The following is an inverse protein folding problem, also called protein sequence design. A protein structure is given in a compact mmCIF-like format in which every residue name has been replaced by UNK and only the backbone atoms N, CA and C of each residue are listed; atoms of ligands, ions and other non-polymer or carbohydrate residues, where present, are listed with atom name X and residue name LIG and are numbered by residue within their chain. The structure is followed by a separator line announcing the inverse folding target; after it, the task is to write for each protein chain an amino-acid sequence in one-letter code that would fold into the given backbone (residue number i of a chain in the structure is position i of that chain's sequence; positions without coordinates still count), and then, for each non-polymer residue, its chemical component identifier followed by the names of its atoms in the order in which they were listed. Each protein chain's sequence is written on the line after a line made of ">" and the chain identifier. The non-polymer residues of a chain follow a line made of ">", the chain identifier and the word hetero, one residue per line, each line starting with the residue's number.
data_IF_951679788617
#
_entry.id   IF_951679788617
#
_cell.length_a   1.000
_cell.length_b   1.000
_cell.length_c   1.000
_cell.angle_alpha   90.00
_cell.angle_beta   90.00
_cell.angle_gamma   90.00
#
_symmetry.space_group_name_H-M   'P 1'
#
loop_
_entity.id
_entity.type
_entity.pdbx_description
1 polymer ?
#
# COMPACT_ATOMS: atom_id res chain seq x y z
N UNK A 1 15.98 -17.69 6.35
CA UNK A 1 14.93 -17.80 6.64
C UNK A 1 13.94 -17.15 6.14
N UNK A 2 12.75 -17.70 5.96
CA UNK A 2 11.40 -17.62 5.22
C UNK A 2 10.42 -16.60 5.56
N UNK A 3 10.10 -15.19 5.07
CA UNK A 3 9.18 -14.31 5.17
C UNK A 3 7.64 -15.15 6.07
N UNK A 4 7.41 -14.96 6.90
CA UNK A 4 6.38 -15.25 7.78
C UNK A 4 5.10 -14.29 7.19
N UNK A 5 4.54 -15.37 6.39
CA UNK A 5 3.15 -14.11 6.32
C UNK A 5 1.78 -14.77 7.06
N UNK A 6 0.97 -13.67 8.15
CA UNK A 6 0.15 -13.59 8.82
C UNK A 6 -1.42 -14.76 8.23
N UNK A 7 -1.86 -15.46 8.91
CA UNK A 7 -2.97 -16.44 7.78
C UNK A 7 -4.05 -15.35 7.33
N UNK A 8 -3.95 -14.19 7.77
CA UNK A 8 -5.24 -13.38 7.45
C UNK A 8 -4.96 -12.96 5.78
N UNK A 9 -3.19 -12.21 5.69
CA UNK A 9 -2.65 -12.10 4.34
C UNK A 9 -2.89 -13.57 3.68
N UNK A 10 -2.15 -14.55 3.83
CA UNK A 10 -2.53 -15.93 3.08
C UNK A 10 -3.80 -16.22 2.69
N UNK A 11 -4.88 -16.21 3.44
CA UNK A 11 -6.12 -15.92 2.83
C UNK A 11 -6.76 -14.77 1.90
N UNK A 12 -6.17 -13.92 1.88
CA UNK A 12 -6.56 -12.61 0.91
C UNK A 12 -5.73 -12.97 0.09
N UNK A 13 -4.29 -13.11 -0.47
CA UNK A 13 -3.65 -13.43 -1.46
C UNK A 13 -4.58 -15.02 -2.39
N UNK A 14 -4.91 -15.58 -1.37
CA UNK A 14 -5.05 -17.00 -1.79
C UNK A 14 -7.13 -16.89 -2.61
N UNK A 15 -7.92 -16.19 -1.83
CA UNK A 15 -9.17 -16.20 -2.36
C UNK A 15 -9.85 -15.34 -1.71
N UNK A 16 -9.48 -14.09 -1.04
CA UNK A 16 -10.10 -12.73 -0.78
C UNK A 16 -10.70 -11.93 -1.74
N UNK A 17 -11.81 -11.56 -2.07
CA UNK A 17 -12.65 -10.69 -3.21
C UNK A 17 -11.68 -9.19 -2.72
N UNK A 18 -11.93 -8.77 -3.74
CA UNK A 18 -11.54 -6.93 -3.78
C UNK A 18 -12.47 -6.47 -2.68
N UNK A 19 -11.71 -5.50 -2.21
CA UNK A 19 -12.51 -4.21 -1.07
C UNK A 19 -12.03 -2.92 -1.89
N UNK A 20 -13.49 -2.53 -1.03
CA UNK A 20 -13.41 -0.87 -1.43
C UNK A 20 -12.41 0.10 0.03
N UNK A 21 -11.30 0.80 -0.39
CA UNK A 21 -11.12 1.11 -0.08
C UNK A 21 -11.16 2.71 0.52
N UNK A 22 -12.40 2.36 1.86
CA UNK A 22 -13.18 3.97 1.53
C UNK A 22 -11.86 5.44 2.44
N UNK A 23 -10.70 4.80 2.76
CA UNK A 23 -9.99 5.96 3.01
C UNK A 23 -9.14 6.70 1.41
N UNK A 24 -9.43 6.37 0.55
CA UNK A 24 -8.87 6.44 -0.53
C UNK A 24 -10.41 6.50 -2.03
N UNK A 25 -10.81 7.93 -1.75
CA UNK A 25 -12.18 8.22 -2.47
C UNK A 25 -12.66 9.59 -2.19
N UNK A 26 -12.76 9.58 -3.44
CA UNK A 26 -13.33 11.09 -4.09
C UNK A 26 -14.72 11.49 -4.49
N UNK A 27 -15.87 12.21 -3.85
CA UNK A 27 -17.13 12.37 -4.05
C UNK A 27 -17.30 13.73 -4.55
N UNK A 28 -17.75 14.07 -5.57
CA UNK A 28 -17.91 15.00 -5.88
C UNK A 28 -19.43 15.51 -7.38
N UNK A 29 -19.50 16.32 -7.63
CA UNK A 29 -20.42 16.84 -8.63
C UNK A 29 -19.25 17.63 -9.84
N UNK A 30 -18.26 17.76 -9.27
CA UNK A 30 -17.04 18.42 -10.43
C UNK A 30 -16.18 17.25 -11.20
N UNK A 31 -16.70 15.84 -11.16
CA UNK A 31 -15.98 14.88 -11.64
C UNK A 31 -16.68 14.78 -12.94
N UNK A 32 -16.36 14.69 -13.87
CA UNK A 32 -15.95 14.09 -15.18
C UNK A 32 -15.51 13.05 -15.80
N UNK A 33 -16.52 12.43 -17.23
CA UNK A 33 -15.23 11.54 -17.86
C UNK A 33 -15.09 11.88 -19.19
N UNK A 34 -14.08 11.81 -19.92
CA UNK A 34 -13.48 12.37 -20.90
C UNK A 34 -12.74 11.38 -21.70
N UNK A 35 -13.08 10.85 -23.22
CA UNK A 35 -13.10 9.58 -23.71
C UNK A 35 -12.09 10.73 -24.47
N UNK A 36 -10.65 10.34 -24.72
CA UNK A 36 -9.94 10.60 -25.23
C UNK A 36 -9.53 9.93 -26.85
N UNK A 37 -10.69 9.50 -27.19
CA UNK A 37 -10.78 8.98 -28.37
C UNK A 37 -9.74 7.82 -29.20
N UNK A 38 -8.06 8.24 -29.84
CA UNK A 38 -6.79 8.04 -29.78
C UNK A 38 -6.20 8.06 -28.81
N UNK A 39 -6.25 9.07 -28.08
CA UNK A 39 -5.67 9.44 -26.82
C UNK A 39 -6.17 8.57 -25.47
N UNK A 40 -5.62 9.42 -24.65
CA UNK A 40 -5.67 9.17 -23.36
C UNK A 40 -7.06 9.26 -22.35
N UNK A 41 -7.94 8.41 -22.46
CA UNK A 41 -9.03 8.62 -21.63
C UNK A 41 -8.97 8.94 -19.66
N UNK A 42 -9.75 9.56 -19.66
CA UNK A 42 -9.43 10.77 -18.19
C UNK A 42 -10.52 10.76 -17.13
N UNK A 43 -10.64 10.39 -15.55
CA UNK A 43 -11.61 11.38 -14.97
C UNK A 43 -10.94 12.74 -14.82
N UNK A 44 -11.62 14.09 -14.98
CA UNK A 44 -11.29 14.97 -14.44
C UNK A 44 -12.13 15.85 -13.32
N UNK A 45 -11.86 16.61 -12.17
CA UNK A 45 -12.42 16.87 -11.16
C UNK A 45 -12.03 18.76 -11.07
N UNK A 46 -13.01 19.24 -11.01
CA UNK A 46 -12.36 21.15 -11.01
C UNK A 46 -11.95 21.19 -9.51
N UNK A 47 -12.54 20.44 -8.84
CA UNK A 47 -12.06 20.72 -7.15
C UNK A 47 -10.34 20.09 -7.34
N UNK A 48 -9.71 19.68 -8.00
CA UNK A 48 -8.34 19.03 -8.05
C UNK A 48 -7.65 18.30 -7.21
N UNK A 49 -9.14 17.33 -6.35
CA UNK A 49 -9.29 16.21 -5.26
C UNK A 49 -8.23 15.31 -5.60
N UNK A 50 -8.15 14.55 -6.72
CA UNK A 50 -7.56 13.51 -6.73
C UNK A 50 -6.31 12.94 -5.73
N UNK A 51 -5.36 13.77 -6.15
CA UNK A 51 -3.79 14.09 -4.85
C UNK A 51 -4.40 13.78 -3.31
N UNK A 52 -5.41 15.22 -3.03
CA UNK A 52 -5.24 14.90 -1.57
C UNK A 52 -6.10 13.77 -1.36
N UNK A 53 -7.02 13.12 -2.10
CA UNK A 53 -7.93 12.06 -1.71
C UNK A 53 -7.23 10.42 -1.78
N UNK A 54 -5.72 10.86 -2.17
CA UNK A 54 -4.82 10.05 -2.29
C UNK A 54 -4.46 8.49 -2.94
N UNK A 55 -5.34 8.75 -4.20
CA UNK A 55 -4.69 8.35 -5.82
C UNK A 55 -2.91 7.99 -5.98
N UNK A 56 -2.88 7.03 -6.46
CA UNK A 56 -1.51 6.85 -6.91
C UNK A 56 -1.80 5.61 -8.13
N UNK A 57 -1.25 6.31 -8.68
CA UNK A 57 -0.03 5.49 -10.45
C UNK A 57 -0.68 4.02 -10.13
N UNK A 58 -1.00 3.06 -10.72
CA UNK A 58 -1.07 1.94 -10.72
C UNK A 58 -2.56 1.70 -9.91
N UNK A 59 -3.17 2.29 -8.71
CA UNK A 59 -4.60 1.90 -8.27
C UNK A 59 -5.49 1.41 -9.04
N UNK A 60 -6.51 0.81 -8.92
CA UNK A 60 -7.75 0.28 -9.36
C UNK A 60 -8.75 1.07 -8.35
N UNK A 61 -9.85 1.55 -9.41
CA UNK A 61 -10.60 2.34 -9.03
C UNK A 61 -11.91 1.71 -9.15
N UNK A 62 -12.85 2.17 -8.49
CA UNK A 62 -14.57 1.89 -8.79
C UNK A 62 -15.20 3.12 -8.84
N UNK A 63 -16.11 3.20 -9.99
CA UNK A 63 -16.71 4.84 -10.46
C UNK A 63 -18.29 4.08 -10.33
N UNK A 64 -18.43 4.73 -9.89
CA UNK A 64 -20.62 4.99 -9.30
C UNK A 64 -20.68 6.71 -9.41
N UNK A 65 -21.97 7.09 -10.17
CA UNK A 65 -22.77 8.16 -9.89
C UNK A 65 -22.98 8.86 -10.93
N UNK A 66 -22.28 8.45 -12.19
CA UNK A 66 -23.03 8.98 -13.68
C UNK A 66 -23.94 8.78 -14.05
N UNK A 67 -24.65 10.08 -14.38
CA UNK A 67 -26.15 9.57 -15.11
C UNK A 67 -26.16 9.52 -16.02
N UNK A 68 -25.64 9.91 -17.59
CA UNK A 68 -25.70 10.42 -18.38
C UNK A 68 -25.40 9.33 -19.35
N UNK A 69 -24.42 9.71 -20.89
CA UNK A 69 -24.06 8.86 -21.64
C UNK A 69 -22.62 8.02 -20.73
N UNK A 70 -22.24 8.36 -19.93
CA UNK A 70 -20.67 8.07 -19.13
C UNK A 70 -21.77 7.17 -17.71
N UNK A 71 -22.60 6.65 -17.93
CA UNK A 71 -23.66 6.03 -16.97
C UNK A 71 -22.98 4.53 -17.00
N UNK A 72 -22.63 4.07 -18.20
CA UNK A 72 -22.08 2.73 -18.99
C UNK A 72 -20.40 2.93 -17.82
N UNK A 73 -20.13 3.46 -17.27
CA UNK A 73 -18.73 3.51 -16.60
C UNK A 73 -18.89 2.89 -15.32
N UNK A 74 -20.07 3.13 -14.80
CA UNK A 74 -20.77 2.93 -13.41
C UNK A 74 -20.76 1.34 -13.13
N UNK A 75 -19.94 0.97 -12.12
CA UNK A 75 -19.65 -0.68 -11.41
C UNK A 75 -18.20 -0.92 -11.93
N UNK A 76 -17.63 -0.19 -13.35
CA UNK A 76 -16.46 -0.67 -13.67
C UNK A 76 -15.59 -0.40 -12.55
N UNK A 77 -14.45 -1.05 -13.54
CA UNK A 77 -13.32 -1.05 -12.38
C UNK A 77 -11.88 -0.36 -13.69
N UNK A 78 -11.46 0.73 -12.85
CA UNK A 78 -10.41 1.41 -13.97
C UNK A 78 -9.15 1.05 -13.38
N UNK A 79 -7.46 1.02 -14.07
CA UNK A 79 -6.68 1.01 -13.70
C UNK A 79 -5.87 2.09 -13.62
N UNK A 80 -5.50 2.91 -12.69
CA UNK A 80 -4.68 4.37 -12.69
C UNK A 80 -3.88 4.11 -13.24
N UNK A 81 -3.15 5.02 -14.83
CA UNK A 81 -1.93 5.21 -15.47
C UNK A 81 -0.98 6.39 -15.12
N UNK A 82 -2.55 7.36 -14.90
CA UNK A 82 -1.60 8.72 -14.73
C UNK A 82 -2.13 9.42 -13.26
N UNK A 83 -1.56 9.85 -12.17
CA UNK A 83 -2.43 10.79 -11.29
C UNK A 83 -1.99 12.33 -10.99
N UNK A 84 -2.82 13.42 -11.14
CA UNK A 84 -2.38 14.77 -10.97
C UNK A 84 -3.56 15.30 -10.27
N UNK A 85 -3.47 16.37 -9.63
CA UNK A 85 -4.65 17.07 -8.86
C UNK A 85 -6.37 17.14 -9.05
N UNK A 86 -6.02 17.25 -10.68
CA UNK A 86 -7.29 17.22 -11.15
C UNK A 86 -7.47 16.22 -12.26
N UNK A 87 -6.69 15.56 -12.26
CA UNK A 87 -7.00 14.46 -13.78
C UNK A 87 -6.43 12.68 -13.19
N UNK A 88 -7.27 12.02 -13.69
CA UNK A 88 -6.80 10.27 -13.42
C UNK A 88 -6.58 9.84 -15.10
N UNK A 89 -5.66 9.50 -15.19
CA UNK A 89 -5.85 8.93 -16.55
C UNK A 89 -5.99 7.43 -16.54
N UNK A 90 -6.59 6.49 -17.19
CA UNK A 90 -6.88 4.83 -17.67
C UNK A 90 -6.56 4.78 -18.86
N UNK A 91 -6.34 3.93 -19.51
CA UNK A 91 -6.40 2.89 -20.01
C UNK A 91 -7.08 3.77 -21.45
N UNK A 92 -6.80 3.88 -22.86
CA UNK A 92 -7.58 4.55 -23.61
C UNK A 92 -8.63 3.46 -24.40
N UNK A 93 -9.31 4.20 -24.52
CA UNK A 93 -10.92 3.48 -24.93
C UNK A 93 -11.99 2.49 -24.04
N UNK A 94 -11.01 2.68 -22.95
CA UNK A 94 -12.40 2.28 -21.29
C UNK A 94 -13.32 3.16 -21.14
N UNK A 95 -13.69 4.74 -21.58
CA UNK A 95 -14.29 5.89 -21.04
C UNK A 95 -15.59 6.04 -21.81
N UNK A 96 -16.78 6.22 -21.66
CA UNK A 96 -17.67 6.95 -22.19
C UNK A 96 -17.72 8.31 -21.56
N UNK A 97 -17.99 9.30 -22.36
CA UNK A 97 -18.17 10.62 -21.92
C UNK A 97 -18.97 11.02 -20.99
N UNK A 98 -18.96 11.99 -20.03
CA UNK A 98 -19.41 12.69 -19.69
C UNK A 98 -19.35 13.98 -18.60
N UNK A 99 -20.23 15.23 -18.98
CA UNK A 99 -19.44 16.00 -18.31
C UNK A 99 -20.06 16.39 -16.80
N UNK A 100 -18.91 17.23 -16.37
CA UNK A 100 -19.43 17.21 -14.43
C UNK A 100 -20.93 17.89 -14.84
N UNK A 101 -21.43 17.68 -13.23
CA UNK A 101 -22.78 17.71 -12.86
C UNK A 101 -23.68 16.25 -12.06
N UNK A 102 -23.13 15.25 -11.98
CA UNK A 102 -23.86 14.14 -11.37
C UNK A 102 -22.69 14.14 -10.02
N UNK A 103 -23.43 13.33 -9.02
CA UNK A 103 -22.66 13.29 -7.62
C UNK A 103 -21.88 11.90 -8.13
N UNK A 104 -20.55 12.15 -8.52
CA UNK A 104 -19.75 10.71 -9.20
C UNK A 104 -18.91 10.43 -7.87
N UNK A 105 -18.66 9.31 -7.60
CA UNK A 105 -17.99 8.68 -6.68
C UNK A 105 -16.71 7.49 -6.86
N UNK A 106 -15.68 8.01 -7.01
CA UNK A 106 -14.46 7.19 -7.25
C UNK A 106 -13.53 6.93 -6.25
N UNK A 107 -13.71 5.41 -6.43
CA UNK A 107 -13.33 4.94 -4.92
C UNK A 107 -12.10 3.51 -5.29
N UNK A 108 -10.67 4.02 -4.54
CA UNK A 108 -10.13 2.89 -4.72
C UNK A 108 -10.18 1.64 -4.50
N UNK A 109 -10.40 -0.09 -5.27
CA UNK A 109 -10.51 -0.79 -4.79
C UNK A 109 -9.18 -1.33 -4.71
N UNK A 110 -9.15 -2.20 -3.34
CA UNK A 110 -8.12 -2.62 -2.51
C UNK A 110 -7.85 -3.93 -3.45
N UNK A 111 -7.03 -4.33 -4.57
CA UNK A 111 -7.18 -5.90 -4.80
C UNK A 111 -6.45 -6.89 -3.58
N UNK A 112 -6.41 -8.09 -3.70
CA UNK A 112 -5.39 -9.03 -3.04
C UNK A 112 -4.07 -8.81 -3.62
N UNK A 113 -3.81 -8.05 -4.03
CA UNK A 113 -2.61 -8.30 -4.18
C UNK A 113 -1.51 -7.45 -2.96
N UNK A 114 -0.10 -8.05 -2.87
CA UNK A 114 0.41 -7.55 -1.96
C UNK A 114 0.75 -6.33 -1.57
N UNK A 115 1.29 -5.40 -2.78
CA UNK A 115 0.63 -3.89 -3.15
C UNK A 115 0.01 -3.18 -2.46
N UNK A 116 -1.47 -3.92 -2.63
CA UNK A 116 -2.37 -2.95 -2.27
C UNK A 116 -2.97 -3.34 -0.84
N UNK A 117 -2.76 -4.39 -0.30
CA UNK A 117 -2.95 -4.87 1.27
C UNK A 117 -1.98 -3.98 2.37
N UNK A 118 -1.00 -3.70 1.37
CA UNK A 118 0.62 -2.99 2.37
C UNK A 118 0.71 -1.67 2.01
N UNK A 119 -0.52 -0.86 0.94
CA UNK A 119 -0.53 0.39 0.66
C UNK A 119 -0.36 1.39 1.87
N UNK A 120 0.07 2.11 1.73
CA UNK A 120 0.50 3.06 3.19
C UNK A 120 0.20 1.93 4.29
N UNK A 121 1.42 1.39 4.52
CA UNK A 121 1.47 0.12 4.72
C UNK A 121 2.64 1.26 6.40
N UNK A 122 2.92 0.30 7.60
CA UNK A 122 4.32 0.72 8.12
C UNK A 122 5.10 -0.59 8.85
N UNK A 123 6.48 -0.40 8.63
CA UNK A 123 7.46 -1.05 9.18
C UNK A 123 8.10 -1.20 10.35
N UNK A 124 7.86 -1.91 11.35
CA UNK A 124 8.21 -1.79 13.26
C UNK A 124 9.43 -2.60 12.26
N UNK A 125 10.99 -2.37 13.61
CA UNK A 125 11.86 -2.61 13.91
C UNK A 125 11.96 -3.17 15.04
N UNK A 126 12.33 -4.48 15.43
CA UNK A 126 12.38 -4.95 16.79
C UNK A 126 13.69 -5.47 17.44
N UNK A 127 13.88 -4.95 18.62
CA UNK A 127 14.74 -6.29 18.88
C UNK A 127 14.66 -8.12 19.29
N UNK A 128 15.64 -8.82 19.72
CA UNK A 128 15.33 -10.19 20.21
C UNK A 128 14.86 -11.12 19.11
N UNK A 129 14.61 -12.33 19.55
CA UNK A 129 13.97 -13.15 18.50
C UNK A 129 12.44 -12.61 17.59
N UNK A 130 12.58 -13.08 16.53
CA UNK A 130 11.38 -13.25 15.76
C UNK A 130 10.36 -13.94 15.94
N UNK A 131 9.12 -13.62 16.20
CA UNK A 131 8.26 -14.38 16.56
C UNK A 131 7.79 -15.54 15.12
N UNK A 132 7.10 -16.93 16.08
CA UNK A 132 7.16 -18.48 15.66
C UNK A 132 6.29 -17.85 14.29
N UNK A 133 4.92 -17.75 14.67
CA UNK A 133 4.19 -16.90 13.33
C UNK A 133 3.72 -15.08 13.27
N UNK A 134 3.58 -15.23 12.51
CA UNK A 134 3.36 -13.37 12.27
C UNK A 134 1.83 -13.13 12.83
N UNK A 135 0.64 -13.69 12.90
CA UNK A 135 -0.29 -14.14 14.19
C UNK A 135 0.34 -13.84 15.44
N UNK A 136 1.68 -14.72 16.00
CA UNK A 136 2.09 -14.47 17.09
C UNK A 136 1.92 -12.94 17.69
N UNK A 137 1.88 -12.51 19.18
CA UNK A 137 1.96 -11.01 19.47
C UNK A 137 3.92 -11.21 18.94
N UNK A 138 3.75 -9.88 19.30
CA UNK A 138 5.08 -9.12 18.78
C UNK A 138 6.56 -9.01 20.22
N UNK A 139 7.27 -9.52 19.77
CA UNK A 139 8.41 -9.68 20.94
C UNK A 139 9.48 -8.40 20.59
N UNK A 140 10.00 -9.06 22.08
CA UNK A 140 11.20 -7.58 22.11
C UNK A 140 11.12 -6.10 22.13
N UNK A 141 11.80 -5.16 22.10
CA UNK A 141 11.16 -3.64 22.10
C UNK A 141 11.45 -2.98 20.27
N UNK A 142 10.17 -2.66 20.42
CA UNK A 142 10.09 -1.40 19.39
C UNK A 142 11.55 -0.39 19.16
N UNK A 143 12.79 -0.82 18.31
CA UNK A 143 13.38 0.08 17.95
C UNK A 143 13.35 1.15 17.28
N UNK A 144 12.72 0.82 16.43
CA UNK A 144 12.45 2.23 14.85
C UNK A 144 10.93 2.07 14.62
N UNK A 145 10.48 2.67 14.14
CA UNK A 145 9.03 2.78 13.23
C UNK A 145 9.52 3.41 11.87
N UNK A 146 9.31 2.46 10.21
CA UNK A 146 10.18 3.15 9.71
C UNK A 146 8.77 3.51 8.38
N UNK A 147 8.63 4.69 8.08
CA UNK A 147 7.31 5.66 7.15
C UNK A 147 7.83 6.01 6.05
N UNK A 148 7.47 6.95 4.93
CA UNK A 148 8.10 7.61 4.34
C UNK A 148 8.24 8.74 4.83
N UNK A 149 9.80 9.02 4.54
CA UNK A 149 10.44 9.97 4.99
C UNK A 149 10.77 10.53 6.43
N UNK A 150 10.76 9.33 7.25
CA UNK A 150 10.10 9.87 8.56
C UNK A 150 8.93 10.67 8.93
N UNK A 151 7.91 10.27 8.67
CA UNK A 151 6.99 11.06 8.53
C UNK A 151 5.97 10.28 9.88
N UNK A 152 5.15 11.33 9.80
CA UNK A 152 4.40 10.73 11.05
C UNK A 152 3.27 9.98 10.31
N UNK A 153 2.82 8.64 10.76
CA UNK A 153 2.05 7.51 10.19
C UNK A 153 0.53 7.50 11.33
N UNK A 154 -0.28 7.37 10.81
CA UNK A 154 -1.59 7.52 11.58
C UNK A 154 -2.25 5.75 10.54
N UNK A 155 -2.61 4.74 11.02
CA UNK A 155 -3.56 3.95 11.02
C UNK A 155 -4.91 4.04 10.12
N UNK A 156 -4.94 3.86 9.01
CA UNK A 156 -6.51 4.54 7.95
C UNK A 156 -6.47 5.37 7.04
N UNK A 157 -4.88 5.99 7.55
CA UNK A 157 -4.71 7.48 6.81
C UNK A 157 -4.05 7.26 5.68
N UNK A 158 -3.47 7.66 4.70
CA UNK A 158 -3.01 7.46 3.37
C UNK A 158 -1.61 8.14 3.41
N UNK A 159 -1.49 9.18 4.49
CA UNK A 159 -0.34 9.97 4.53
C UNK A 159 0.76 9.10 5.00
N UNK A 160 1.99 9.28 4.62
CA UNK A 160 3.56 8.72 4.85
C UNK A 160 3.62 7.10 5.23
N UNK A 161 2.21 6.56 4.60
CA UNK A 161 2.51 5.31 4.48
C UNK A 161 3.69 4.92 3.23
N UNK A 162 3.92 3.66 3.56
CA UNK A 162 5.12 2.61 2.95
C UNK A 162 4.28 2.22 1.21
N UNK A 163 4.75 2.48 0.84
CA UNK A 163 4.06 1.87 -0.54
C UNK A 163 5.24 0.45 -1.44
N UNK A 164 5.14 -0.09 -2.19
CA UNK A 164 5.21 -0.73 -3.05
C UNK A 164 4.70 -0.55 -4.36
N UNK A 165 6.38 -0.65 -5.30
CA UNK A 165 5.67 -0.45 -7.05
C UNK A 165 5.30 -1.50 -7.54
N UNK A 166 4.73 -1.74 -8.59
CA UNK A 166 4.31 -2.81 -9.62
C UNK A 166 5.11 -3.92 -9.72
N UNK A 167 4.51 -5.14 -9.60
CA UNK A 167 5.57 -6.64 -9.02
C UNK A 167 5.79 -6.67 -11.36
N UNK A 168 7.15 -7.15 -11.46
CA UNK A 168 7.47 -7.56 -12.43
C UNK A 168 8.50 -8.62 -11.68
N UNK A 169 8.23 -9.98 -13.03
CA UNK A 169 8.98 -10.90 -12.93
C UNK A 169 8.86 -11.57 -11.69
N UNK A 170 8.04 -12.01 -10.51
CA UNK A 170 7.39 -12.44 -9.49
C UNK A 170 8.23 -11.46 -8.03
N UNK A 171 8.63 -10.40 -8.41
CA UNK A 171 9.45 -9.76 -7.38
C UNK A 171 8.56 -8.48 -7.07
N UNK A 172 7.84 -7.92 -6.09
CA UNK A 172 7.48 -6.77 -5.77
C UNK A 172 8.50 -6.03 -4.61
N UNK A 173 9.27 -4.02 -5.00
CA UNK A 173 9.75 -3.73 -4.28
C UNK A 173 9.33 -3.13 -3.95
N UNK A 174 9.91 -2.39 -2.99
CA UNK A 174 9.44 -0.59 -2.46
C UNK A 174 9.33 0.13 -3.55
N UNK A 175 8.64 1.26 -3.26
CA UNK A 175 8.79 2.51 -4.25
C UNK A 175 9.99 3.69 -4.10
N UNK A 176 10.56 4.42 -5.02
CA UNK A 176 11.13 4.76 -5.11
C UNK A 176 11.38 5.99 -4.13
N UNK A 177 10.64 6.55 -3.29
CA UNK A 177 10.61 7.87 -1.95
C UNK A 177 11.61 6.79 -1.16
N UNK A 178 11.80 7.88 -0.53
CA UNK A 178 12.49 7.24 1.33
C UNK A 178 12.09 6.69 2.30
N UNK A 179 12.50 5.45 2.62
CA UNK A 179 11.85 4.39 3.76
C UNK A 179 12.99 5.06 4.41
N UNK A 180 12.13 5.89 5.76
CA UNK A 180 13.49 6.03 6.75
C UNK A 180 11.95 5.86 8.15
N UNK A 181 12.96 6.32 8.94
CA UNK A 181 12.63 6.22 10.77
C UNK A 181 13.39 6.97 11.54
N UNK A 182 13.50 7.77 12.75
CA UNK A 182 14.11 7.64 13.68
C UNK A 182 14.45 6.53 14.80
N UNK A 183 14.99 6.33 15.28
CA UNK A 183 15.35 5.60 16.77
C UNK A 183 15.15 5.89 17.83
N UNK A 184 14.17 5.11 18.29
CA UNK A 184 12.88 5.29 19.40
C UNK A 184 14.10 4.62 20.79
N UNK A 185 14.26 3.50 20.40
CA UNK A 185 15.37 3.06 21.63
C UNK A 185 16.34 2.52 21.36
N UNK A 186 17.69 2.57 21.84
CA UNK A 186 19.13 2.47 21.56
C UNK A 186 19.06 0.36 21.55
N UNK A 187 19.65 -0.09 20.53
CA UNK A 187 19.29 -1.38 20.83
C UNK A 187 20.11 -2.32 19.60
N UNK A 188 19.83 -4.15 19.47
CA UNK A 188 20.68 -4.62 18.39
C UNK A 188 19.14 -5.25 17.66
N UNK A 189 19.26 -4.86 16.40
CA UNK A 189 17.85 -5.23 15.93
C UNK A 189 18.07 -6.79 15.31
N UNK A 190 16.79 -7.20 15.93
CA UNK A 190 16.94 -9.01 15.41
C UNK A 190 15.71 -9.26 14.15
N UNK A 191 14.99 -8.23 14.12
CA UNK A 191 13.74 -8.96 13.25
C UNK A 191 12.22 -7.29 12.98
N UNK A 192 11.98 -7.34 11.98
CA UNK A 192 10.81 -6.73 11.40
C UNK A 192 9.33 -7.03 11.39
N UNK A 193 8.28 -6.48 11.65
CA UNK A 193 6.84 -6.89 11.07
C UNK A 193 6.48 -5.46 10.29
N UNK A 194 5.97 -5.59 9.09
CA UNK A 194 5.03 -4.90 7.92
C UNK A 194 3.79 -5.04 8.17
N UNK A 195 3.22 -3.93 8.60
CA UNK A 195 1.93 -3.90 9.01
C UNK A 195 1.06 -3.26 7.49
N UNK A 196 0.04 -3.57 7.69
CA UNK A 196 -1.21 -3.06 7.22
C UNK A 196 -1.47 -1.50 7.33
N UNK A 197 -2.27 -0.81 6.71
CA UNK A 197 -2.42 0.98 7.13
C UNK A 197 -4.03 0.52 7.63
N UNK A 198 -3.82 0.02 9.23
CA UNK A 198 -4.94 -0.21 9.91
C UNK A 198 -4.35 -0.36 11.66
N UNK A 199 -5.57 -0.05 12.18
CA UNK A 199 -4.88 -0.36 13.80
C UNK A 199 -4.80 -1.65 14.01
N UNK A 200 -3.23 -1.98 14.40
CA UNK A 200 -3.51 -3.47 14.63
C UNK A 200 -1.69 -3.57 16.41
N UNK A 201 -2.15 -3.68 17.17
CA UNK A 201 -1.34 -3.36 18.35
C UNK A 201 0.08 -4.45 18.27
N UNK A 202 -0.40 -5.07 17.46
CA UNK A 202 0.83 -6.14 17.31
C UNK A 202 0.63 -7.25 18.15
N UNK A 203 -0.68 -7.38 18.81
CA UNK A 203 -1.13 -8.71 19.67
C UNK A 203 -0.94 -10.10 18.98
N UNK A 204 -1.47 -11.08 20.23
CA UNK A 204 -1.56 -12.14 19.33
C UNK A 204 -2.96 -12.11 18.63
N UNK A 205 -2.87 -12.63 16.95
CA UNK A 205 -4.21 -12.51 16.22
C UNK A 205 -5.08 -13.96 16.38
N UNK A 206 -5.44 -14.07 17.10
CA UNK A 206 -6.21 -15.56 17.50
C UNK A 206 -7.59 -15.90 16.32
N UNK A 207 -7.97 -14.31 15.88
CA UNK A 207 -9.39 -14.38 15.09
C UNK A 207 -8.64 -14.14 13.93
N UNK A 208 -7.05 -14.07 13.52
CA UNK A 208 -6.61 -14.10 11.81
C UNK A 208 -7.28 -12.62 10.95
N UNK A 209 -7.41 -11.87 12.20
CA UNK A 209 -7.70 -10.19 11.16
C UNK A 209 -7.01 -9.51 10.40
N UNK A 210 -5.51 -9.49 10.99
CA UNK A 210 -4.77 -8.81 10.55
C UNK A 210 -3.73 -9.51 9.88
N UNK A 211 -3.72 -8.98 8.42
CA UNK A 211 -2.32 -8.65 7.47
C UNK A 211 -1.05 -8.56 7.90
N UNK A 212 -0.17 -9.10 8.04
CA UNK A 212 1.45 -9.00 8.51
C UNK A 212 2.44 -9.73 7.79
N UNK A 213 3.54 -9.36 7.65
CA UNK A 213 4.55 -9.99 6.93
C UNK A 213 5.86 -10.03 8.45
N UNK A 214 6.64 -11.00 8.97
CA UNK A 214 7.54 -10.94 9.50
C UNK A 214 8.50 -11.26 8.97
N UNK A 215 9.68 -10.94 9.03
CA UNK A 215 11.12 -11.13 8.67
C UNK A 215 12.40 -10.76 9.30
N UNK A 216 13.57 -11.43 9.33
CA UNK A 216 14.82 -11.11 9.73
C UNK A 216 15.29 -10.09 9.91
N UNK A 217 16.07 -9.30 10.39
CA UNK A 217 17.03 -8.27 9.94
C UNK A 217 18.53 -8.65 10.16
N UNK A 218 19.44 -7.96 9.42
CA UNK A 218 20.91 -8.66 9.68
C UNK A 218 21.68 -7.96 8.37
N UNK A 219 22.94 -8.04 8.61
CA UNK A 219 24.11 -7.04 7.86
C UNK A 219 24.39 -8.70 6.61
N UNK A 220 23.96 -9.53 6.64
CA UNK A 220 23.79 -10.13 5.29
C UNK A 220 22.72 -11.64 5.35
N UNK A 221 22.24 -12.27 4.83
CA UNK A 221 20.75 -13.24 4.41
C UNK A 221 20.20 -13.01 5.08
N UNK A 222 19.91 -12.02 5.77
CA UNK A 222 18.09 -12.03 6.24
C UNK A 222 17.39 -11.45 4.47
N UNK A 223 16.12 -11.12 5.47
CA UNK A 223 14.96 -10.85 4.39
C UNK A 223 15.26 -9.31 4.36
N UNK A 224 15.76 -8.40 4.93
CA UNK A 224 15.88 -7.17 5.33
C UNK A 224 17.76 -7.00 5.89
N UNK A 225 18.35 -6.77 4.71
CA UNK A 225 20.11 -6.44 5.24
C UNK A 225 19.77 -4.96 5.06
N UNK A 226 20.87 -4.67 6.01
CA UNK A 226 21.08 -3.12 6.99
C UNK A 226 22.31 -2.99 6.78
N UNK A 227 23.27 -2.12 6.71
CA UNK A 227 24.70 -1.81 6.97
C UNK A 227 24.66 -1.62 8.38
N UNK A 228 23.89 -1.59 9.22
CA UNK A 228 24.38 -1.97 10.92
C UNK A 228 23.26 -2.44 11.40
N UNK A 229 23.14 -3.54 12.27
CA UNK A 229 22.27 -3.75 13.20
C UNK A 229 22.06 -3.25 14.44
N UNK A 230 22.86 -2.38 14.52
CA UNK A 230 23.06 -1.40 15.96
C UNK A 230 22.21 -0.19 15.87
N UNK A 231 20.96 0.09 16.15
CA UNK A 231 20.43 1.52 16.39
C UNK A 231 20.48 2.19 17.85
N UNK A 232 20.84 3.40 17.67
CA UNK A 232 21.31 4.51 18.83
C UNK A 232 19.74 5.91 18.56
N UNK A 233 19.00 5.60 20.03
CA UNK A 233 18.05 7.08 19.43
C UNK A 233 18.02 7.89 19.02
N UNK A 234 17.54 8.14 18.29
CA UNK A 234 17.46 9.78 17.58
C UNK A 234 18.23 9.67 15.90
N UNK A 235 19.05 8.70 15.71
CA UNK A 235 19.84 8.06 14.67
C UNK A 235 19.02 8.13 13.19
N UNK A 236 18.55 8.49 12.70
CA UNK A 236 18.29 8.02 11.07
C UNK A 236 18.26 6.77 10.80
N UNK A 237 17.39 5.55 10.13
CA UNK A 237 17.57 4.42 9.65
C UNK A 237 16.99 4.70 8.68
N UNK A 238 17.40 4.40 7.12
CA UNK A 238 16.89 4.19 6.20
C UNK A 238 16.79 2.41 5.22
N UNK A 239 16.38 2.07 5.02
CA UNK A 239 16.07 1.14 4.08
C UNK A 239 15.78 1.40 2.70
N UNK A 240 16.97 1.28 2.32
CA UNK A 240 17.50 1.31 1.15
C UNK A 240 16.75 0.15 0.48
N UNK A 241 16.61 -0.54 0.70
CA UNK A 241 16.14 -1.86 -0.88
C UNK A 241 15.75 -3.09 0.59
N UNK A 242 13.85 -3.43 -0.34
CA UNK A 242 13.27 -3.94 0.35
C UNK A 242 12.31 -4.74 -1.12
N UNK A 243 12.33 -5.87 -0.54
CA UNK A 243 11.85 -6.54 -2.01
C UNK A 243 11.42 -7.90 -1.03
N UNK A 244 9.84 -8.59 -1.92
CA UNK A 244 9.42 -9.87 -1.84
C UNK A 244 9.50 -10.61 -2.86
N UNK A 245 10.03 -12.10 -2.94
CA UNK A 245 10.25 -12.66 -4.32
C UNK A 245 9.41 -13.76 -4.32
N UNK A 246 8.32 -13.85 -5.11
CA UNK A 246 8.00 -15.26 -5.18
C UNK A 246 8.40 -15.82 -6.59
N UNK A 247 9.11 -16.77 -5.83
CA UNK A 247 10.22 -17.76 -6.38
C UNK A 247 8.87 -18.53 -7.66
N UNK A 248 9.78 -18.70 -8.60
CA UNK A 248 9.08 -20.26 -9.72
C UNK A 248 9.73 -21.43 -9.37
N UNK A 249 9.04 -21.76 -8.73
CA UNK A 249 9.55 -23.55 -8.11
C UNK A 249 9.76 -24.38 -9.24
N UNK A 250 10.70 -24.71 -9.88
CA UNK A 250 10.91 -25.60 -10.67
C UNK A 250 11.62 -25.36 -11.73
N UNK A 251 12.63 -24.30 -12.22
CA UNK A 251 13.75 -24.14 -13.15
C UNK A 251 15.11 -24.74 -12.69
#
# INVERSE_FOLDING_TARGET
>A
MAFRFSTKLRNLILSGAPSRRTSVILTGTGIAAVDGGAGVDSFTDTGNGFVTAGFSVGDAVLVTGFAGTGAVNNGKIFTLVTVAAGTLEVATGSLAAETAGATVTIVQVVGNSLRDIFKDGVLEIYSGTQPTSADAAKTGTLLAKITLGSGAWVAGAPANGLEFGLASAGVIAKETPVWSGTGLVAGTVGWYRLYANATDAGALDSSYEYPRIDGSVGTSGAQLNASSTSISVGATITIDSFQITLAEEGA
#
